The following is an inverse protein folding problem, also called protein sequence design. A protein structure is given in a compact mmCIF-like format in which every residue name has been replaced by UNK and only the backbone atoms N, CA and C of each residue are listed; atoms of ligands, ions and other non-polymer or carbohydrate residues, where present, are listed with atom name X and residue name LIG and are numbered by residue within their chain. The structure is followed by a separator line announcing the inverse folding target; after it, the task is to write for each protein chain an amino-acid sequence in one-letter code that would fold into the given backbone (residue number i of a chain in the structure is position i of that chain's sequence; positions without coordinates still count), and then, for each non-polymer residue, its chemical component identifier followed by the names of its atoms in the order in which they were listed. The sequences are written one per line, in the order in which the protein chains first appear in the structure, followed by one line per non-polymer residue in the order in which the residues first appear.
data_IF_413771955314
#
_entry.id   IF_413771955314
#
_cell.length_a   1.000
_cell.length_b   1.000
_cell.length_c   1.000
_cell.angle_alpha   90.00
_cell.angle_beta   90.00
_cell.angle_gamma   90.00
#
_symmetry.space_group_name_H-M   'P 1'
#
loop_
_entity.id
_entity.type
_entity.pdbx_description
1 polymer ?
#
# COMPACT_ATOMS: atom_id res chain seq x y z
N UNK A 1 3.93 17.22 6.71
CA UNK A 1 2.87 15.95 7.05
C UNK A 1 2.92 15.40 8.05
N UNK A 2 3.41 14.73 8.84
CA UNK A 2 3.28 14.48 10.43
C UNK A 2 2.63 15.46 10.39
N UNK A 3 2.80 16.58 11.02
CA UNK A 3 1.91 17.48 11.85
C UNK A 3 0.85 17.85 11.41
N UNK A 4 0.68 17.56 10.32
CA UNK A 4 -1.33 17.42 9.76
C UNK A 4 -1.61 16.19 9.99
N UNK A 5 -1.26 15.24 10.54
CA UNK A 5 -1.97 13.78 10.48
C UNK A 5 -2.17 13.64 11.81
N UNK A 6 -0.97 14.43 13.38
CA UNK A 6 -1.20 14.96 14.26
C UNK A 6 -2.52 16.15 14.47
N UNK A 7 -2.45 17.01 13.46
CA UNK A 7 -3.52 17.77 13.42
C UNK A 7 -5.15 17.07 13.68
N UNK A 8 -4.93 16.53 12.73
CA UNK A 8 -5.94 15.64 11.97
C UNK A 8 -6.50 15.09 13.17
N UNK A 9 -5.70 13.64 13.58
CA UNK A 9 -6.01 12.75 14.70
C UNK A 9 -6.50 13.73 16.17
N UNK A 10 -5.65 15.10 16.26
CA UNK A 10 -6.33 15.77 17.72
C UNK A 10 -7.74 16.32 17.59
N UNK A 11 -8.25 16.84 16.20
CA UNK A 11 -9.56 17.31 15.94
C UNK A 11 -10.49 16.23 15.91
N UNK A 12 -10.12 14.80 15.26
CA UNK A 12 -10.87 13.84 15.53
C UNK A 12 -11.33 13.33 16.82
N UNK A 13 -10.19 13.70 17.65
CA UNK A 13 -10.18 13.16 18.98
C UNK A 13 -11.42 13.64 20.10
N UNK A 14 -11.69 15.57 19.33
CA UNK A 14 -12.00 16.21 20.00
C UNK A 14 -13.51 16.37 19.38
N UNK A 15 -14.20 15.65 18.42
CA UNK A 15 -15.63 16.21 17.29
C UNK A 15 -15.63 14.66 17.54
N UNK A 16 -14.99 13.47 17.37
CA UNK A 16 -15.76 12.06 17.53
C UNK A 16 -15.78 11.56 16.25
N UNK A 17 -14.75 11.65 14.98
CA UNK A 17 -15.10 11.08 13.73
C UNK A 17 -13.55 10.44 13.99
N UNK A 18 -13.76 9.79 12.49
CA UNK A 18 -12.43 8.84 12.05
C UNK A 18 -11.92 9.24 10.70
N UNK A 19 -10.01 9.41 11.02
CA UNK A 19 -8.71 9.79 10.50
C UNK A 19 -8.41 8.96 9.25
N UNK A 20 -8.70 8.96 8.17
CA UNK A 20 -8.07 7.66 7.15
C UNK A 20 -6.31 8.04 6.99
N UNK A 21 -5.83 7.42 6.95
CA UNK A 21 -4.18 7.27 6.36
C UNK A 21 -3.73 6.32 5.66
N UNK A 22 -3.69 6.46 4.61
CA UNK A 22 -2.98 5.39 3.39
C UNK A 22 -1.38 5.43 3.09
N UNK A 23 -0.76 4.56 3.40
CA UNK A 23 0.64 4.31 2.90
C UNK A 23 0.62 3.63 1.58
N UNK A 24 1.21 4.57 0.56
CA UNK A 24 1.18 4.31 -0.88
C UNK A 24 2.90 4.08 -1.46
N UNK A 25 2.96 2.97 -1.70
CA UNK A 25 4.74 2.25 -2.62
C UNK A 25 4.49 1.99 -3.62
N UNK A 26 5.07 2.59 -4.22
CA UNK A 26 5.09 2.35 -6.35
C UNK A 26 5.76 0.83 -6.23
N UNK A 27 5.04 0.18 -6.90
CA UNK A 27 6.04 -1.34 -7.33
C UNK A 27 6.90 -1.22 -8.31
N UNK A 28 8.21 -1.91 -7.90
CA UNK A 28 8.75 -2.00 -9.28
C UNK A 28 9.76 -0.57 -9.19
N UNK A 29 9.66 0.55 -8.66
CA UNK A 29 10.10 2.00 -9.00
C UNK A 29 11.53 1.67 -9.43
N UNK A 30 12.37 0.85 -8.34
CA UNK A 30 13.65 0.72 -8.47
C UNK A 30 14.04 0.11 -10.20
N UNK A 31 13.24 -0.78 -10.59
CA UNK A 31 13.69 -1.50 -12.14
C UNK A 31 13.75 0.21 -13.19
N UNK A 32 12.85 1.08 -12.93
CA UNK A 32 12.26 2.30 -13.56
C UNK A 32 13.53 2.87 -13.25
N UNK A 33 14.65 3.32 -12.37
CA UNK A 33 15.55 3.66 -12.19
C UNK A 33 16.84 3.19 -12.75
N UNK A 34 16.86 1.87 -12.71
CA UNK A 34 17.90 1.22 -12.85
C UNK A 34 18.09 1.30 -14.16
N UNK A 35 16.84 1.18 -15.14
CA UNK A 35 16.80 1.03 -16.47
C UNK A 35 16.37 2.35 -17.39
N UNK A 36 16.01 3.35 -16.61
CA UNK A 36 16.03 4.79 -17.28
C UNK A 36 16.58 5.62 -16.52
N UNK A 37 17.55 5.66 -15.87
CA UNK A 37 17.99 6.95 -15.10
C UNK A 37 17.09 7.54 -14.25
N UNK A 38 17.70 7.57 -13.00
CA UNK A 38 17.45 8.90 -11.93
C UNK A 38 16.70 9.73 -11.69
N UNK A 39 17.10 10.34 -13.39
CA UNK A 39 15.87 11.40 -13.55
C UNK A 39 14.83 11.38 -14.40
N UNK A 40 14.86 10.20 -15.16
CA UNK A 40 13.23 9.53 -15.47
C UNK A 40 12.45 9.27 -13.83
N UNK A 41 13.49 8.35 -13.26
CA UNK A 41 12.40 8.26 -11.66
C UNK A 41 11.91 9.47 -11.46
N UNK A 42 12.28 10.54 -11.20
CA UNK A 42 11.88 11.78 -10.29
C UNK A 42 11.01 12.23 -11.24
N UNK A 43 11.04 12.36 -12.76
CA UNK A 43 9.72 12.97 -13.66
C UNK A 43 8.94 11.81 -13.24
N UNK A 44 8.77 10.44 -12.92
CA UNK A 44 7.61 9.53 -12.59
C UNK A 44 7.04 10.00 -11.77
N UNK A 45 7.61 10.24 -9.89
CA UNK A 45 7.48 10.73 -9.19
C UNK A 45 6.98 12.15 -9.49
N UNK A 46 7.13 12.85 -10.23
CA UNK A 46 6.36 14.21 -9.92
C UNK A 46 4.85 13.70 -10.41
N UNK A 47 4.61 12.99 -11.60
CA UNK A 47 3.26 13.33 -12.09
C UNK A 47 2.74 12.25 -11.51
N UNK A 48 3.03 10.58 -10.43
CA UNK A 48 2.82 9.77 -9.96
C UNK A 48 2.30 11.31 -8.24
N UNK A 49 2.76 11.93 -7.72
CA UNK A 49 2.35 12.93 -7.03
C UNK A 49 1.02 14.01 -7.33
N UNK A 50 1.39 14.15 -8.43
CA UNK A 50 0.19 14.96 -9.21
C UNK A 50 -1.20 14.38 -9.50
N UNK A 51 -1.07 12.99 -9.50
CA UNK A 51 -2.24 12.38 -9.68
C UNK A 51 -3.05 11.83 -8.13
N UNK A 52 -1.85 11.49 -7.46
CA UNK A 52 -2.33 11.29 -6.50
C UNK A 52 -2.69 12.22 -5.74
N UNK A 53 -2.52 13.83 -5.86
CA UNK A 53 -3.36 14.93 -5.06
C UNK A 53 -4.74 14.94 -6.25
N UNK A 54 -4.56 14.57 -7.50
CA UNK A 54 -6.39 14.41 -7.97
C UNK A 54 -6.93 13.62 -6.98
N UNK A 55 -6.56 12.52 -6.47
CA UNK A 55 -7.41 11.54 -5.82
C UNK A 55 -7.88 11.75 -4.90
N UNK A 56 -7.45 12.64 -4.05
CA UNK A 56 -7.63 12.82 -2.44
C UNK A 56 -8.87 13.97 -2.43
N UNK A 57 -8.84 15.20 -3.84
CA UNK A 57 -9.50 16.63 -3.40
C UNK A 57 -10.60 16.16 -4.49
N UNK A 58 -10.77 14.89 -5.02
CA UNK A 58 -12.23 14.39 -5.57
C UNK A 58 -13.19 13.80 -4.55
N UNK A 59 -12.66 13.32 -3.13
CA UNK A 59 -13.31 12.78 -1.89
C UNK A 59 -13.73 14.41 -1.53
N UNK A 60 -13.60 15.07 -1.60
CA UNK A 60 -13.77 16.61 -1.11
C UNK A 60 -15.22 16.83 -1.65
N UNK A 61 -15.39 17.14 -2.86
CA UNK A 61 -16.42 17.21 -3.82
C UNK A 61 -17.84 15.97 -4.08
N UNK A 62 -17.72 14.94 -3.26
CA UNK A 62 -18.75 14.44 -2.75
C UNK A 62 -19.43 14.46 -1.78
N UNK A 63 -18.31 14.91 -0.52
CA UNK A 63 -19.23 15.10 1.08
C UNK A 63 -19.26 17.09 0.58
N UNK A 64 -18.87 17.77 -0.11
CA UNK A 64 -19.19 19.00 -0.73
C UNK A 64 -20.79 19.63 -0.39
N UNK A 65 -21.68 18.22 -1.03
CA UNK A 65 -22.81 18.08 -1.52
C UNK A 65 -23.68 17.95 -0.41
N UNK A 66 -23.16 17.61 0.54
CA UNK A 66 -24.29 16.90 1.71
C UNK A 66 -23.42 17.85 3.27
N UNK A 67 -22.53 18.65 3.11
CA UNK A 67 -21.68 19.23 4.42
C UNK A 67 -22.63 21.13 4.14
N UNK A 68 -23.11 21.50 2.62
CA UNK A 68 -23.51 22.86 3.16
C UNK A 68 -25.46 22.63 3.94
N UNK A 69 -25.65 21.76 3.50
CA UNK A 69 -26.65 21.15 4.11
C UNK A 69 -26.06 21.64 6.12
N UNK A 70 -25.83 21.10 6.84
CA UNK A 70 -24.96 21.41 8.05
C UNK A 70 -24.18 22.57 8.63
N UNK A 71 -23.68 23.19 7.51
CA UNK A 71 -23.28 24.48 8.29
C UNK A 71 -21.79 24.19 9.11
N UNK A 72 -21.41 23.05 8.90
CA UNK A 72 -19.93 22.90 9.39
C UNK A 72 -18.60 23.50 8.49
N UNK A 73 -17.35 24.18 8.88
CA UNK A 73 -16.85 24.83 8.38
C UNK A 73 -15.78 23.42 8.53
N UNK A 74 -15.47 23.30 7.22
CA UNK A 74 -14.51 22.23 6.97
C UNK A 74 -13.24 21.44 7.17
N UNK A 75 -13.17 20.77 7.69
CA UNK A 75 -11.13 20.47 8.13
C UNK A 75 -10.56 20.72 6.64
N UNK A 76 -10.53 20.81 5.92
CA UNK A 76 -10.44 20.38 4.84
C UNK A 76 -9.01 21.01 4.16
N UNK A 77 -8.17 21.88 5.36
CA UNK A 77 -6.89 22.03 5.01
C UNK A 77 -6.21 21.54 5.65
N UNK A 78 -6.34 20.38 6.62
CA UNK A 78 -5.51 19.43 6.42
C UNK A 78 -5.54 18.22 5.63
N UNK A 79 -6.18 17.53 4.60
CA UNK A 79 -6.03 16.78 3.54
C UNK A 79 -4.95 17.08 3.35
N UNK A 80 -3.80 15.91 2.88
CA UNK A 80 -2.46 16.42 2.61
C UNK A 80 -2.48 14.93 1.56
N UNK A 81 -1.62 14.74 0.48
CA UNK A 81 -1.02 13.61 -0.16
C UNK A 81 0.64 14.26 -0.22
N UNK A 82 1.34 13.49 -0.01
CA UNK A 82 3.32 13.97 0.18
C UNK A 82 3.97 12.69 0.20
N UNK A 83 4.97 12.83 -0.21
CA UNK A 83 6.56 11.54 -0.40
C UNK A 83 6.79 11.83 1.15
N UNK A 84 6.95 10.27 1.51
CA UNK A 84 7.61 10.26 2.69
C UNK A 84 9.05 10.09 2.23
N UNK A 85 10.09 9.60 1.39
CA UNK A 85 10.95 9.46 0.63
C UNK A 85 10.88 7.83 -0.11
N UNK A 86 12.08 8.11 -1.11
CA UNK A 86 11.54 7.32 -2.16
C UNK A 86 11.04 7.00 -3.01
N UNK A 87 10.23 5.73 -2.95
CA UNK A 87 9.13 6.05 -3.86
C UNK A 87 7.74 5.08 -2.75
N UNK A 88 7.94 5.84 -1.97
CA UNK A 88 7.15 6.39 -0.96
C UNK A 88 6.11 7.59 -0.82
N UNK A 89 4.37 7.33 -0.76
CA UNK A 89 3.86 8.38 -0.58
C UNK A 89 3.18 7.95 0.42
N UNK A 90 1.96 9.24 0.48
CA UNK A 90 1.24 9.09 1.84
C UNK A 90 0.12 10.05 1.64
N UNK A 91 -1.34 9.18 1.72
CA UNK A 91 -2.26 10.34 1.43
C UNK A 91 -2.95 10.72 3.15
N UNK A 92 -3.59 11.23 3.75
CA UNK A 92 -4.54 11.98 4.34
C UNK A 92 -5.65 11.79 4.34
N UNK A 93 -6.57 11.53 4.74
CA UNK A 93 -8.25 11.82 4.73
C UNK A 93 -8.49 12.13 6.03
N UNK A 94 -8.44 13.28 6.71
CA UNK A 94 -8.96 13.85 7.63
C UNK A 94 -10.39 13.35 8.36
N UNK A 95 -11.03 13.41 7.85
CA UNK A 95 -12.29 12.29 8.52
C UNK A 95 -13.12 11.58 7.55
N UNK A 96 -13.13 9.88 7.37
CA UNK A 96 -13.79 9.30 7.45
C UNK A 96 -14.74 8.99 7.66
N UNK A 97 -16.30 8.76 7.23
CA UNK A 97 -17.51 8.10 7.85
C UNK A 97 -17.50 6.53 8.13
N UNK A 98 -17.10 5.62 7.18
CA UNK A 98 -16.28 4.72 7.51
C UNK A 98 -15.01 4.07 6.77
N UNK A 99 -14.84 2.85 7.20
CA UNK A 99 -13.70 2.43 6.54
C UNK A 99 -13.79 2.28 4.25
N UNK A 100 -14.93 2.26 4.02
CA UNK A 100 -15.55 2.63 3.03
C UNK A 100 -14.65 3.47 2.08
N UNK A 101 -14.70 4.62 2.53
CA UNK A 101 -14.34 6.32 2.30
C UNK A 101 -12.99 5.76 2.00
N UNK A 102 -11.81 5.66 2.88
CA UNK A 102 -10.79 4.81 2.51
C UNK A 102 -10.43 3.83 1.51
N UNK A 103 -10.97 3.01 1.68
CA UNK A 103 -10.88 2.05 0.09
C UNK A 103 -11.53 2.91 -1.06
N UNK A 104 -12.65 3.23 -0.98
CA UNK A 104 -12.76 4.36 -2.31
C UNK A 104 -11.33 5.19 -2.87
N UNK A 105 -11.07 5.89 -1.83
CA UNK A 105 -9.89 6.86 -2.18
C UNK A 105 -8.65 5.88 -2.42
N UNK A 106 -8.41 4.59 -2.00
CA UNK A 106 -7.52 4.00 -2.23
C UNK A 106 -7.77 3.24 -3.65
N UNK A 107 -8.62 2.99 -4.16
CA UNK A 107 -9.08 2.32 -5.55
C UNK A 107 -9.11 3.50 -6.49
N UNK A 108 -9.21 4.63 -6.17
CA UNK A 108 -8.85 6.09 -7.17
C UNK A 108 -7.39 6.14 -7.66
N UNK A 109 -6.78 6.06 -6.21
CA UNK A 109 -5.45 5.78 -6.38
C UNK A 109 -4.80 4.64 -7.68
N UNK A 110 -5.34 3.64 -6.69
CA UNK A 110 -4.97 2.60 -8.22
C UNK A 110 -5.32 2.93 -9.44
N UNK A 111 -6.27 3.32 -9.87
CA UNK A 111 -7.08 3.19 -10.84
C UNK A 111 -6.32 4.87 -11.81
N UNK A 112 -5.87 5.94 -11.04
CA UNK A 112 -5.41 6.63 -11.29
C UNK A 112 -3.99 6.40 -11.90
N UNK A 113 -3.16 5.05 -11.33
CA UNK A 113 -2.03 4.89 -12.02
C UNK A 113 -2.26 3.81 -13.25
N UNK A 114 -3.32 3.32 -13.29
CA UNK A 114 -3.56 2.57 -14.88
C UNK A 114 -3.08 3.03 -16.07
N UNK A 115 -3.35 4.59 -15.98
CA UNK A 115 -2.85 5.00 -17.24
C UNK A 115 -1.04 5.23 -17.26
N UNK A 116 -0.68 4.90 -18.47
CA UNK A 116 0.80 4.80 -18.79
C UNK A 116 1.27 6.44 -18.55
N UNK A 117 2.28 6.73 -18.30
CA UNK A 117 3.16 7.94 -18.10
C UNK A 117 4.29 7.97 -18.69
N UNK A 118 3.83 8.96 -19.56
CA UNK A 118 4.89 9.12 -20.68
C UNK A 118 6.54 9.97 -20.52
N UNK A 119 7.15 8.80 -20.24
CA UNK A 119 8.67 9.53 -19.88
C UNK A 119 10.00 8.88 -20.76
N UNK A 120 10.88 10.16 -20.72
CA UNK A 120 12.09 9.48 -21.65
C UNK A 120 11.80 8.74 -22.72
N UNK A 121 10.50 9.77 -23.43
CA UNK A 121 9.95 9.12 -25.30
C UNK A 121 9.40 7.71 -25.17
N UNK A 122 8.77 7.11 -24.15
CA UNK A 122 7.77 5.66 -23.77
C UNK A 122 7.15 6.02 -22.73
N UNK A 123 6.06 4.82 -23.07
CA UNK A 123 5.06 4.47 -22.05
C UNK A 123 5.57 3.88 -20.99
N UNK A 124 5.40 4.27 -19.63
CA UNK A 124 5.84 3.91 -18.64
C UNK A 124 4.58 3.11 -18.11
N UNK A 125 4.65 2.21 -17.55
CA UNK A 125 3.09 1.53 -16.64
C UNK A 125 3.74 1.42 -15.17
N UNK A 126 2.97 1.71 -13.89
CA UNK A 126 3.13 1.85 -12.87
C UNK A 126 2.22 1.24 -11.92
N UNK A 127 1.93 0.51 -11.02
CA UNK A 127 1.28 0.12 -10.18
C UNK A 127 1.53 0.43 -8.41
N UNK A 128 0.75 0.69 -7.88
CA UNK A 128 1.28 0.81 -6.43
C UNK A 128 0.74 -0.59 -5.45
N UNK A 129 1.28 -0.35 -4.39
CA UNK A 129 0.67 -1.12 -2.96
C UNK A 129 0.14 -0.13 -2.03
N UNK A 130 -1.09 -0.21 -1.39
CA UNK A 130 -1.71 0.65 -0.77
C UNK A 130 -1.83 -0.15 0.66
N UNK A 131 -1.55 0.38 1.82
CA UNK A 131 -1.91 0.16 3.01
C UNK A 131 -2.73 0.83 3.38
N UNK A 132 -3.67 0.90 4.43
CA UNK A 132 -4.65 2.00 4.82
C UNK A 132 -5.11 1.20 6.61
N UNK A 133 -4.53 2.36 7.10
CA UNK A 133 -5.14 2.42 8.52
C UNK A 133 -6.07 3.43 8.80
N UNK A 134 -7.14 3.47 10.09
CA UNK A 134 -8.11 4.18 10.43
C UNK A 134 -7.50 4.49 12.11
N UNK A 135 -7.62 5.77 12.42
CA UNK A 135 -7.92 6.39 13.58
C UNK A 135 -9.85 6.41 14.23
N UNK A 136 -9.62 6.06 15.81
CA UNK A 136 -8.79 5.42 16.42
C UNK A 136 -8.74 4.04 16.59
N UNK A 137 -9.25 2.92 15.75
CA UNK A 137 -9.64 1.66 15.62
C UNK A 137 -8.30 0.94 15.69
N UNK A 138 -7.56 1.59 14.40
CA UNK A 138 -5.80 1.42 13.90
C UNK A 138 -4.96 1.95 14.51
N UNK A 139 -5.13 3.20 15.27
CA UNK A 139 -3.92 3.18 16.40
C UNK A 139 -4.65 4.67 16.76
N UNK A 140 -3.44 4.93 17.56
CA UNK A 140 -4.14 6.75 18.56
C UNK A 140 -3.02 7.58 18.11
N UNK A 141 -2.10 7.63 17.29
CA UNK A 141 -1.17 8.38 16.93
C UNK A 141 -0.70 8.07 15.81
N UNK A 142 0.01 9.51 15.27
CA UNK A 142 0.41 8.89 13.76
C UNK A 142 1.36 7.79 13.52
N UNK A 143 2.43 7.79 14.63
CA UNK A 143 2.92 6.47 14.13
C UNK A 143 2.75 5.35 14.47
N UNK A 144 1.66 5.26 15.28
CA UNK A 144 0.73 3.83 15.25
C UNK A 144 -0.17 3.36 14.04
N UNK A 145 -0.39 4.31 13.24
CA UNK A 145 -1.37 4.78 11.88
C UNK A 145 -0.38 3.98 10.98
N UNK A 146 0.63 4.98 10.95
CA UNK A 146 1.75 4.58 9.72
C UNK A 146 2.02 3.11 9.60
N UNK A 147 2.82 2.73 11.41
CA UNK A 147 3.22 1.18 11.72
C UNK A 147 2.26 0.39 10.71
N UNK A 148 0.89 0.37 11.35
CA UNK A 148 -0.06 -0.38 10.85
C UNK A 148 -0.61 -0.39 9.24
N UNK A 149 -0.86 0.60 8.82
CA UNK A 149 -0.32 1.14 7.07
C UNK A 149 0.49 0.45 6.35
N UNK A 150 1.80 0.72 7.04
CA UNK A 150 2.85 -0.40 6.35
C UNK A 150 2.73 -1.26 6.53
N UNK A 151 2.32 -1.98 7.44
CA UNK A 151 1.96 -3.44 8.17
C UNK A 151 1.05 -4.65 6.60
N UNK A 152 0.07 -3.24 6.09
CA UNK A 152 -1.28 -3.56 5.29
C UNK A 152 -0.37 -3.42 3.73
N UNK A 153 0.39 -2.90 3.76
CA UNK A 153 0.94 -2.14 2.52
C UNK A 153 2.23 -3.56 1.90
N UNK A 154 2.91 -3.58 3.23
CA UNK A 154 3.54 -5.26 2.84
C UNK A 154 2.46 -6.58 2.39
N UNK A 155 1.61 -6.74 3.10
CA UNK A 155 0.77 -7.55 2.99
C UNK A 155 0.10 -7.79 1.42
N UNK A 156 -0.06 -7.01 0.79
CA UNK A 156 -0.39 -6.59 -0.54
C UNK A 156 0.84 -6.87 -1.59
N UNK A 157 2.05 -6.39 -0.88
CA UNK A 157 3.21 -6.49 -1.94
C UNK A 157 3.64 -7.82 -2.31
N UNK A 158 3.35 -8.86 -1.00
CA UNK A 158 3.60 -10.33 -0.61
C UNK A 158 2.24 -11.11 -1.48
N UNK A 159 1.01 -10.27 -1.74
CA UNK A 159 -0.25 -11.19 -2.25
C UNK A 159 -0.17 -11.05 -3.85
N UNK A 160 1.28 -10.23 -4.41
CA UNK A 160 0.91 -9.80 -6.00
C UNK A 160 0.93 -8.60 -6.63
N UNK A 161 0.82 -7.20 -5.18
CA UNK A 161 1.13 -6.26 -5.73
C UNK A 161 -0.53 -5.21 -6.51
N UNK A 162 -0.05 -4.03 -6.68
CA UNK A 162 -1.46 -3.49 -7.11
C UNK A 162 -2.62 -4.01 -6.92
N UNK A 163 -2.87 -3.14 -5.63
CA UNK A 163 -3.84 -3.68 -4.81
C UNK A 163 -3.68 -2.53 -3.58
N UNK A 164 -4.94 -2.92 -2.33
CA UNK A 164 -5.27 -2.13 -1.05
C UNK A 164 -5.08 -2.79 -0.31
N UNK A 165 -4.88 -2.72 1.03
CA UNK A 165 -5.90 -3.52 1.93
C UNK A 165 -5.90 -2.45 3.24
N UNK A 166 -6.42 -2.75 4.03
CA UNK A 166 -7.15 -2.20 5.52
C UNK A 166 -5.89 -3.05 6.28
N UNK A 167 -5.79 -2.51 7.26
CA UNK A 167 -5.32 -2.79 8.26
C UNK A 167 -5.87 -3.74 9.18
N UNK A 168 -5.34 -5.17 9.62
CA UNK A 168 -5.56 -5.98 10.39
C UNK A 168 -4.47 -6.60 11.65
N UNK A 169 -5.11 -6.71 12.71
CA UNK A 169 -3.84 -7.08 13.55
C UNK A 169 -3.61 -8.55 13.38
N UNK A 170 -4.40 -9.72 12.66
CA UNK A 170 -3.90 -10.35 12.06
C UNK A 170 -2.67 -10.54 10.71
N UNK A 171 -2.65 -9.40 9.96
CA UNK A 171 -1.73 -9.20 8.49
C UNK A 171 -0.13 -8.60 10.30
N UNK A 172 0.00 -8.54 11.24
CA UNK A 172 1.20 -8.35 11.80
C UNK A 172 1.60 -9.77 12.42
N UNK A 173 0.89 -10.37 12.27
CA UNK A 173 1.46 -12.20 12.60
C UNK A 173 1.93 -12.71 11.92
N UNK A 174 1.63 -12.89 10.09
CA UNK A 174 2.32 -12.78 9.17
C UNK A 174 3.37 -12.59 9.01
N UNK A 175 4.07 -11.26 9.17
CA UNK A 175 5.51 -10.40 8.91
C UNK A 175 6.58 -11.19 9.77
N UNK A 176 5.67 -11.24 10.95
CA UNK A 176 7.22 -12.16 12.12
C UNK A 176 7.22 -13.26 11.52
N UNK A 177 5.91 -14.55 11.78
CA UNK A 177 6.01 -15.95 11.22
C UNK A 177 7.14 -15.77 10.23
N UNK A 178 6.86 -15.11 8.96
CA UNK A 178 7.79 -15.02 7.62
C UNK A 178 9.22 -14.84 8.20
N UNK A 179 9.25 -14.15 9.03
CA UNK A 179 11.10 -13.63 9.36
C UNK A 179 11.67 -14.62 10.31
N UNK A 180 10.20 -15.50 11.40
CA UNK A 180 11.04 -16.92 12.10
C UNK A 180 11.40 -17.90 10.87
N UNK A 181 10.81 -17.81 9.91
CA UNK A 181 10.56 -18.93 9.03
C UNK A 181 11.99 -18.99 8.27
N UNK A 182 12.30 -17.69 7.99
CA UNK A 182 13.46 -17.30 6.86
C UNK A 182 14.87 -17.49 8.27
N UNK A 183 14.46 -17.19 8.89
CA UNK A 183 15.56 -17.62 10.42
C UNK A 183 15.82 -18.67 10.19
N UNK A 184 14.65 -19.63 10.45
CA UNK A 184 14.46 -21.02 10.77
C UNK A 184 14.94 -21.66 9.50
N UNK A 185 15.05 -21.06 8.21
CA UNK A 185 15.21 -22.01 7.10
C UNK A 185 17.13 -21.87 7.26
N UNK A 186 17.72 -20.60 7.17
CA UNK A 186 18.80 -20.57 7.02
C UNK A 186 19.77 -21.12 8.36
N UNK A 187 18.82 -22.00 9.31
CA UNK A 187 19.73 -22.50 10.30
C UNK A 187 19.14 -23.83 9.97
N UNK A 188 18.23 -24.22 9.02
CA UNK A 188 18.05 -26.12 8.51
C UNK A 188 19.42 -26.32 8.17
N UNK A 189 19.54 -25.67 7.00
CA UNK A 189 20.87 -26.18 6.28
C UNK A 189 22.36 -26.71 7.25
N UNK A 190 22.50 -26.00 8.05
CA UNK A 190 23.72 -26.03 8.86
C UNK A 190 23.06 -27.34 10.15
N UNK A 191 22.07 -27.42 10.22
CA UNK A 191 21.48 -28.78 10.84
C UNK A 191 20.91 -29.89 10.35
N UNK A 192 21.06 -30.11 9.11
CA UNK A 192 20.71 -30.86 7.95
C UNK A 192 18.98 -31.45 8.55
N UNK A 193 18.58 -30.36 8.76
CA UNK A 193 17.10 -30.38 8.75
C UNK A 193 15.78 -30.50 7.16
N UNK A 194 16.53 -30.58 6.04
CA UNK A 194 16.11 -30.59 4.89
C UNK A 194 16.05 -31.47 4.06
N UNK A 195 15.13 -31.87 4.04
CA UNK A 195 14.87 -33.40 3.70
C UNK A 195 14.18 -33.15 1.76
N UNK A 196 15.19 -33.88 1.05
CA UNK A 196 14.54 -33.40 -0.45
C UNK A 196 13.22 -34.68 -0.87
N UNK A 197 11.95 -34.52 -0.88
CA UNK A 197 10.93 -35.32 -1.72
C UNK A 197 10.63 -35.10 -3.41
N UNK A 198 10.39 -36.10 -4.06
CA UNK A 198 10.67 -36.35 -5.03
C UNK A 198 8.87 -36.20 -5.92
N UNK A 199 8.32 -35.62 -6.31
CA UNK A 199 7.23 -35.41 -6.99
C UNK A 199 7.20 -35.98 -8.68
N UNK A 200 6.87 -37.15 -8.73
CA UNK A 200 6.84 -37.32 -10.26
C UNK A 200 6.03 -37.09 -11.32
N UNK A 201 6.62 -36.53 -12.48
CA UNK A 201 5.75 -36.35 -13.59
C UNK A 201 5.63 -36.96 -14.50
N UNK A 202 4.05 -37.61 -14.59
CA UNK A 202 3.61 -38.94 -15.56
C UNK A 202 3.09 -37.92 -16.44
N UNK A 203 3.61 -38.81 -17.80
CA UNK A 203 2.72 -38.83 -19.01
C UNK A 203 1.74 -39.87 -19.17
N UNK A 204 0.66 -38.86 -19.21
CA UNK A 204 -1.02 -39.54 -18.77
C UNK A 204 -1.56 -40.28 -19.90
N UNK A 205 -0.87 -39.88 -21.30
CA UNK A 205 -0.74 -41.04 -22.51
C UNK A 205 -0.11 -41.98 -22.35
N UNK A 206 1.06 -41.99 -22.30
CA UNK A 206 2.03 -42.93 -22.36
C UNK A 206 2.14 -43.61 -20.98
N UNK A 207 1.25 -43.40 -19.62
CA UNK A 207 1.13 -44.07 -18.19
C UNK A 207 2.58 -44.51 -17.92
N UNK A 208 3.69 -43.52 -18.27
CA UNK A 208 4.53 -43.65 -17.52
C UNK A 208 5.19 -42.51 -17.04
N UNK A 209 5.88 -42.57 -16.26
CA UNK A 209 6.65 -41.50 -15.29
C UNK A 209 8.13 -41.08 -16.48
N UNK A 210 7.79 -39.61 -16.74
CA UNK A 210 8.66 -39.17 -17.33
C UNK A 210 10.08 -37.84 -16.65
N UNK A 211 9.73 -37.71 -15.86
CA UNK A 211 10.60 -36.81 -14.80
C UNK A 211 10.25 -36.98 -13.16
N UNK A 212 11.22 -35.96 -12.44
CA UNK A 212 10.54 -36.03 -10.93
C UNK A 212 11.06 -34.13 -10.92
N UNK A 213 10.26 -34.08 -9.96
CA UNK A 213 10.25 -32.50 -9.26
C UNK A 213 10.61 -33.08 -8.13
N UNK A 214 12.06 -31.98 -7.82
CA UNK A 214 12.61 -32.32 -6.27
C UNK A 214 12.39 -31.06 -5.43
N UNK A 215 11.39 -30.85 -4.50
CA UNK A 215 10.50 -30.39 -3.33
C UNK A 215 11.61 -30.82 -2.08
N UNK A 216 11.63 -29.35 -1.68
CA UNK A 216 12.21 -29.26 0.04
C UNK A 216 11.31 -28.53 0.91
#
# INVERSE_FOLDING_TARGET
LIWRAERAIEAARRMGHEVGLLLIDLDRFKVINDTLGHAAGDELLMEVGRRLRGCVRHSDQVMEGMLEAVGARSHRTLEAVGRLGGDEFFALLPEVADERDAETVAQRVLDALRDPIYIAGQDCFVTASVGIAIYPRDGLTTADLLRNADVAMYAVKNQGRNASALYSPHLSGRGREKLELESALHKAIERDELVLHYQPKVDVRAARMVGAEALM
#
